data_IF_611978816076
#
_entry.id   IF_611978816076
#
_cell.length_a   1.000
_cell.length_b   1.000
_cell.length_c   1.000
_cell.angle_alpha   90.00
_cell.angle_beta   90.00
_cell.angle_gamma   90.00
#
_symmetry.space_group_name_H-M   'P 1'
#
loop_
_entity.id
_entity.type
_entity.pdbx_description
1 polymer ?
#
# COMPACT_ATOMS: atom_id res chain seq x y z
N UNK A 1 -4.55 -4.61 -8.96
CA UNK A 1 -5.54 -4.47 -10.03
C UNK A 1 -6.04 -3.09 -9.54
N UNK A 2 -6.20 -2.63 -8.16
CA UNK A 2 -6.82 -1.09 -7.57
C UNK A 2 -5.90 -0.14 -7.99
N UNK A 3 -4.17 -0.53 -7.44
CA UNK A 3 -2.90 0.39 -7.79
C UNK A 3 -2.78 0.67 -9.45
N UNK A 4 -3.22 -0.71 -10.68
CA UNK A 4 -3.16 -0.31 -12.02
C UNK A 4 -4.52 0.80 -12.36
N UNK A 5 -5.94 0.54 -12.18
CA UNK A 5 -6.75 1.07 -12.18
C UNK A 5 -6.97 2.40 -11.96
N UNK A 6 -5.80 3.24 -10.89
CA UNK A 6 -5.46 4.68 -10.51
C UNK A 6 -4.60 5.12 -11.24
N UNK A 7 -3.45 4.54 -12.25
CA UNK A 7 -2.94 4.99 -13.01
C UNK A 7 -3.60 6.08 -14.35
N UNK A 8 -4.69 5.61 -14.51
CA UNK A 8 -5.03 5.78 -15.70
C UNK A 8 -5.09 7.63 -16.24
N UNK A 9 -5.41 8.39 -14.89
CA UNK A 9 -5.57 9.66 -14.46
C UNK A 9 -4.08 10.32 -14.46
N UNK A 10 -3.58 9.48 -14.29
CA UNK A 10 -1.68 9.95 -14.10
C UNK A 10 -1.13 10.28 -15.51
N UNK A 11 -1.72 9.38 -16.62
CA UNK A 11 -1.07 9.90 -17.97
C UNK A 11 -1.78 11.22 -18.40
N UNK A 12 -2.55 11.97 -18.07
CA UNK A 12 -3.29 13.57 -18.29
C UNK A 12 -2.47 14.25 -18.43
N UNK A 13 -1.38 15.10 -18.81
CA UNK A 13 -1.22 16.04 -18.84
C UNK A 13 -1.49 17.70 -18.70
N UNK A 14 -1.08 17.63 -17.46
CA UNK A 14 -1.57 20.15 -17.78
C UNK A 14 -0.97 20.22 -18.74
N UNK A 15 0.81 20.11 -19.09
CA UNK A 15 1.30 20.42 -20.10
C UNK A 15 0.69 21.44 -21.63
N UNK A 16 0.66 22.55 -21.25
CA UNK A 16 0.38 23.31 -22.40
C UNK A 16 -1.12 24.57 -21.99
N UNK A 17 -1.65 23.99 -20.73
CA UNK A 17 -1.99 24.59 -19.91
C UNK A 17 -1.48 26.68 -19.99
N UNK A 18 -0.51 26.42 -19.76
CA UNK A 18 0.08 27.87 -19.32
C UNK A 18 -0.06 28.26 -18.23
N UNK A 19 0.08 29.92 -17.52
CA UNK A 19 -0.12 29.78 -16.25
C UNK A 19 -1.92 29.37 -15.39
N UNK A 20 -2.52 29.23 -16.09
CA UNK A 20 -4.22 29.34 -15.92
C UNK A 20 -4.73 28.15 -16.07
N UNK A 21 -4.46 27.89 -17.34
CA UNK A 21 -5.28 26.55 -17.95
C UNK A 21 -5.51 27.27 -19.45
N UNK A 22 -6.02 27.79 -19.96
CA UNK A 22 -6.01 28.61 -20.89
C UNK A 22 -5.07 28.29 -22.04
N UNK A 23 -3.79 28.05 -21.75
CA UNK A 23 -2.95 27.92 -23.02
C UNK A 23 -2.61 28.90 -23.89
N UNK A 24 -2.61 30.44 -23.35
CA UNK A 24 -2.47 31.32 -23.90
C UNK A 24 -0.94 31.98 -23.73
N UNK A 25 -0.65 32.22 -25.39
CA UNK A 25 0.53 32.24 -25.45
C UNK A 25 1.42 30.80 -25.93
N UNK A 26 0.87 29.65 -26.04
CA UNK A 26 1.40 28.80 -26.18
C UNK A 26 1.14 28.78 -27.82
N UNK A 27 1.77 27.45 -28.45
CA UNK A 27 1.47 26.97 -29.48
C UNK A 27 0.30 25.70 -30.01
N UNK A 28 -0.46 26.07 -30.45
CA UNK A 28 -2.15 25.30 -30.51
C UNK A 28 -1.73 23.58 -30.02
N UNK A 29 -0.21 22.90 -31.16
CA UNK A 29 -0.29 21.65 -31.44
C UNK A 29 0.39 21.39 -30.36
N UNK A 30 1.29 22.43 -29.30
CA UNK A 30 2.11 21.98 -28.23
C UNK A 30 1.96 21.21 -27.26
N UNK A 31 0.65 20.66 -26.84
CA UNK A 31 0.54 20.01 -25.48
C UNK A 31 0.39 18.21 -26.19
N UNK A 32 -0.67 18.32 -27.25
CA UNK A 32 -0.77 17.27 -28.17
C UNK A 32 0.44 16.89 -28.55
N UNK A 33 1.14 17.48 -29.07
CA UNK A 33 2.83 16.82 -29.74
C UNK A 33 3.80 16.55 -28.47
N UNK A 34 3.86 17.37 -27.31
CA UNK A 34 4.57 17.09 -26.52
C UNK A 34 3.89 15.34 -25.67
N UNK A 35 2.53 15.47 -25.49
CA UNK A 35 2.24 14.40 -25.08
C UNK A 35 2.26 12.85 -25.84
N UNK A 36 2.24 13.01 -27.15
CA UNK A 36 2.76 12.10 -28.16
C UNK A 36 4.52 11.67 -27.83
N UNK A 37 5.30 12.88 -28.37
CA UNK A 37 6.50 12.53 -27.25
C UNK A 37 6.94 11.45 -26.50
N UNK A 38 6.32 12.18 -25.50
CA UNK A 38 6.53 11.49 -24.22
C UNK A 38 6.18 10.05 -24.17
N UNK A 39 4.69 9.77 -24.75
CA UNK A 39 3.99 8.76 -25.11
C UNK A 39 5.03 7.75 -26.03
N UNK A 40 5.93 8.10 -26.93
CA UNK A 40 6.88 7.43 -27.59
C UNK A 40 8.04 7.02 -27.16
N UNK A 41 8.58 7.99 -26.09
CA UNK A 41 9.91 8.06 -25.62
C UNK A 41 9.54 6.66 -24.62
N UNK A 42 8.36 6.49 -23.88
CA UNK A 42 8.25 5.94 -22.51
C UNK A 42 7.74 4.87 -22.34
N UNK A 43 7.19 4.96 -24.11
CA UNK A 43 5.94 3.57 -23.96
C UNK A 43 4.88 3.95 -23.16
N UNK A 44 4.46 4.89 -22.41
CA UNK A 44 3.32 5.13 -21.61
C UNK A 44 2.48 5.68 -22.68
N UNK A 45 1.39 5.61 -22.59
CA UNK A 45 0.18 6.57 -23.46
C UNK A 45 -0.18 7.84 -22.70
N UNK A 46 0.32 8.30 -22.23
CA UNK A 46 0.61 10.27 -22.34
C UNK A 46 -0.65 10.71 -23.13
N UNK A 47 -1.39 11.57 -22.31
CA UNK A 47 -2.12 12.56 -23.49
C UNK A 47 -2.66 13.45 -22.85
N UNK A 48 -2.84 14.84 -23.59
CA UNK A 48 -3.00 16.16 -22.96
C UNK A 48 -4.22 16.24 -22.34
N UNK A 49 -4.46 16.59 -21.13
CA UNK A 49 -5.51 16.64 -20.23
C UNK A 49 -6.58 17.21 -20.86
N UNK A 50 -7.96 16.61 -20.34
CA UNK A 50 -8.89 17.24 -21.22
C UNK A 50 -9.50 18.60 -20.73
N UNK A 51 -9.22 18.73 -19.29
CA UNK A 51 -9.80 20.06 -18.46
C UNK A 51 -7.95 20.42 -17.83
N UNK A 52 -7.27 21.01 -18.15
CA UNK A 52 -6.27 21.90 -17.78
C UNK A 52 -6.51 23.02 -17.06
N UNK A 53 -7.37 23.33 -16.41
CA UNK A 53 -7.79 24.09 -15.57
C UNK A 53 -7.75 23.38 -14.03
N UNK A 54 -8.70 21.84 -13.91
CA UNK A 54 -8.21 21.47 -13.06
C UNK A 54 -7.15 20.48 -13.20
N UNK A 55 -6.64 19.90 -13.54
CA UNK A 55 -5.20 19.80 -13.77
C UNK A 55 -3.82 20.87 -13.53
N UNK A 56 -4.56 22.30 -13.47
CA UNK A 56 -3.85 22.82 -12.99
C UNK A 56 -4.15 23.13 -11.44
N UNK A 57 -5.25 23.32 -11.18
CA UNK A 57 -5.37 23.78 -9.58
C UNK A 57 -6.17 22.57 -8.44
N UNK A 58 -6.32 21.10 -8.97
CA UNK A 58 -6.66 20.58 -8.51
C UNK A 58 -5.55 19.40 -7.96
N UNK A 59 -4.86 18.87 -8.78
CA UNK A 59 -4.37 17.89 -8.84
C UNK A 59 -5.12 16.68 -8.29
N UNK A 60 -6.48 16.45 -9.08
CA UNK A 60 -6.91 15.06 -8.37
C UNK A 60 -6.57 13.49 -9.06
N UNK A 61 -5.71 13.52 -10.00
CA UNK A 61 -4.89 12.40 -10.47
C UNK A 61 -3.93 11.86 -9.19
N UNK A 62 -2.84 13.23 -8.70
CA UNK A 62 -2.18 12.34 -7.83
C UNK A 62 -2.62 12.87 -6.54
N UNK A 63 -3.51 13.22 -5.98
CA UNK A 63 -4.83 12.75 -4.58
C UNK A 63 -5.25 11.35 -4.89
N UNK A 64 -5.64 10.81 -5.65
CA UNK A 64 -5.98 9.59 -6.20
C UNK A 64 -5.64 8.59 -6.57
N UNK A 65 -4.45 8.60 -7.02
CA UNK A 65 -3.25 7.29 -7.08
C UNK A 65 -2.75 6.93 -5.65
N UNK A 66 -2.29 7.77 -4.81
CA UNK A 66 -1.90 7.34 -3.86
C UNK A 66 -3.32 6.83 -2.63
N UNK A 67 -4.36 7.20 -2.67
CA UNK A 67 -5.32 6.54 -2.16
C UNK A 67 -5.63 5.29 -2.43
N UNK A 68 -5.15 4.47 -3.71
CA UNK A 68 -5.31 3.00 -3.82
C UNK A 68 -3.78 2.11 -3.20
N UNK A 69 -2.66 3.17 -2.69
CA UNK A 69 -1.62 2.84 -2.39
C UNK A 69 -2.03 2.84 -0.49
N UNK A 70 -2.52 3.72 -0.09
CA UNK A 70 -2.90 3.68 0.92
C UNK A 70 -3.78 2.42 1.24
N UNK A 71 -4.76 1.65 0.22
CA UNK A 71 -5.40 0.39 0.38
C UNK A 71 -4.91 -0.40 0.61
N UNK A 72 -3.39 -0.69 -0.39
CA UNK A 72 -2.69 -1.65 -0.67
C UNK A 72 -2.17 -1.63 0.98
N UNK A 73 -1.23 -0.47 1.31
CA UNK A 73 -0.63 -0.44 2.97
C UNK A 73 -1.15 -0.53 3.98
N UNK A 74 -2.86 -0.59 3.95
CA UNK A 74 -3.95 -1.17 5.05
C UNK A 74 -3.80 -2.83 4.91
N UNK A 75 -3.64 -3.41 3.36
CA UNK A 75 -3.81 -4.63 3.42
C UNK A 75 -2.73 -5.35 3.98
N UNK A 76 -1.32 -4.66 3.40
CA UNK A 76 -0.21 -5.14 4.10
C UNK A 76 -0.20 -5.10 5.53
N UNK A 77 -0.37 -4.14 6.34
CA UNK A 77 -0.30 -3.97 7.33
C UNK A 77 -0.99 -5.05 8.33
N UNK A 78 -2.31 -5.19 7.62
CA UNK A 78 -3.04 -6.83 8.22
C UNK A 78 -2.20 -8.16 7.93
N UNK A 79 -1.83 -7.95 7.00
CA UNK A 79 -1.12 -9.36 6.99
C UNK A 79 0.02 -9.32 7.81
N UNK A 80 1.03 -8.62 7.96
CA UNK A 80 2.25 -8.30 8.61
C UNK A 80 2.02 -8.82 10.23
N UNK A 81 0.73 -8.04 10.74
CA UNK A 81 0.83 -8.45 12.15
C UNK A 81 -0.64 -9.40 12.26
N UNK A 82 -0.76 -10.24 11.60
CA UNK A 82 -1.53 -11.68 11.24
C UNK A 82 -0.25 -12.28 11.70
N UNK A 83 0.83 -12.32 10.54
CA UNK A 83 2.11 -12.84 10.35
C UNK A 83 3.15 -13.11 12.04
N UNK A 84 2.92 -11.76 12.30
CA UNK A 84 3.45 -11.31 13.87
C UNK A 84 2.98 -12.47 15.18
N UNK A 85 1.57 -12.02 14.87
CA UNK A 85 1.24 -12.90 15.82
C UNK A 85 1.00 -14.27 15.88
N UNK A 86 0.74 -15.11 14.87
CA UNK A 86 0.95 -16.25 14.27
C UNK A 86 2.56 -16.94 14.48
N UNK A 87 3.42 -15.93 14.60
CA UNK A 87 5.06 -16.77 14.67
C UNK A 87 5.14 -16.10 16.31
N UNK A 88 4.38 -15.62 17.02
CA UNK A 88 5.13 -15.43 18.30
C UNK A 88 5.35 -16.45 19.26
N UNK A 89 6.16 -16.76 19.83
CA UNK A 89 6.58 -17.72 21.24
C UNK A 89 8.35 -17.87 20.38
N UNK A 90 8.34 -19.23 21.10
CA UNK A 90 7.43 -20.73 20.57
C UNK A 90 6.70 -21.17 21.95
N UNK A 91 7.01 -20.56 22.61
CA UNK A 91 6.20 -21.39 24.10
C UNK A 91 4.99 -20.66 24.59
N UNK A 92 5.27 -19.17 24.67
CA UNK A 92 4.17 -18.61 25.57
C UNK A 92 3.72 -17.85 24.38
N UNK A 93 3.60 -17.82 23.04
CA UNK A 93 2.98 -17.34 22.09
C UNK A 93 1.91 -18.25 21.25
N UNK A 94 1.38 -17.96 20.54
CA UNK A 94 0.45 -18.52 19.16
C UNK A 94 1.15 -19.59 19.03
N UNK A 95 2.47 -19.08 18.09
CA UNK A 95 3.36 -20.45 17.37
C UNK A 95 2.93 -21.15 16.44
N UNK A 96 2.11 -20.49 15.81
CA UNK A 96 1.02 -21.30 14.45
C UNK A 96 2.18 -21.44 13.55
N UNK A 97 2.97 -20.40 13.11
CA UNK A 97 3.78 -20.02 12.45
C UNK A 97 5.50 -20.07 12.72
N UNK A 98 6.21 -20.69 11.67
CA UNK A 98 7.69 -20.48 11.41
C UNK A 98 8.20 -19.21 10.66
N UNK A 99 8.94 -18.29 10.83
CA UNK A 99 9.66 -17.48 10.30
C UNK A 99 11.22 -17.25 9.90
N UNK A 100 11.76 -17.28 8.73
CA UNK A 100 12.87 -16.89 8.59
C UNK A 100 13.28 -16.08 9.76
N UNK A 101 14.78 -16.71 10.50
CA UNK A 101 15.97 -16.18 11.06
C UNK A 101 16.59 -15.02 10.51
N UNK A 102 16.54 -13.89 10.08
CA UNK A 102 17.27 -12.82 9.09
C UNK A 102 18.11 -12.45 9.86
N UNK A 103 18.52 -11.85 11.08
CA UNK A 103 19.76 -11.50 12.43
C UNK A 103 19.55 -11.79 13.41
N UNK A 104 20.58 -12.30 14.22
CA UNK A 104 20.52 -12.09 15.93
C UNK A 104 19.21 -11.25 16.68
N UNK A 105 18.66 -12.15 17.23
CA UNK A 105 17.28 -11.23 17.51
C UNK A 105 17.98 -10.91 18.86
N UNK A 106 18.60 -11.20 19.64
CA UNK A 106 19.09 -10.33 20.70
C UNK A 106 20.30 -10.72 21.67
N UNK A 107 20.96 -9.52 22.03
CA UNK A 107 22.08 -10.02 23.02
C UNK A 107 22.72 -10.45 24.12
N UNK A 108 20.93 -10.26 24.29
CA UNK A 108 20.55 -11.11 26.14
C UNK A 108 20.47 -12.06 26.23
N UNK A 109 19.61 -12.35 25.43
CA UNK A 109 17.78 -13.27 25.09
C UNK A 109 18.40 -14.23 23.83
N UNK A 110 19.29 -15.53 24.26
CA UNK A 110 19.56 -16.50 23.71
C UNK A 110 18.54 -16.95 22.37
N UNK A 111 18.45 -17.34 21.62
CA UNK A 111 17.41 -18.08 20.68
C UNK A 111 16.35 -17.03 20.52
N UNK A 112 16.17 -15.87 20.45
CA UNK A 112 15.39 -14.75 20.14
C UNK A 112 15.08 -14.54 18.66
N UNK A 113 14.09 -14.84 18.25
CA UNK A 113 13.71 -14.35 16.95
C UNK A 113 12.80 -13.41 16.88
N UNK A 114 13.48 -11.99 16.33
CA UNK A 114 12.29 -10.68 15.79
C UNK A 114 11.58 -10.84 14.98
N UNK A 115 10.26 -10.68 14.43
CA UNK A 115 9.73 -10.57 13.60
C UNK A 115 10.09 -9.45 12.67
N UNK A 116 11.30 -8.97 12.46
CA UNK A 116 11.98 -7.51 11.47
C UNK A 116 10.81 -7.29 10.44
N UNK A 117 10.94 -8.47 9.45
CA UNK A 117 10.53 -7.81 8.12
C UNK A 117 8.61 -7.74 8.42
N UNK A 118 7.93 -8.43 9.31
CA UNK A 118 6.88 -7.64 9.59
C UNK A 118 7.09 -6.32 10.39
N UNK A 119 7.64 -6.17 11.10
CA UNK A 119 7.94 -4.63 11.69
C UNK A 119 8.03 -3.96 11.05
N UNK A 120 9.45 -3.84 9.94
CA UNK A 120 9.79 -3.14 8.94
C UNK A 120 8.54 -3.13 7.77
N UNK A 121 7.54 -4.53 7.49
CA UNK A 121 6.04 -3.71 6.72
C UNK A 121 5.53 -2.55 7.10
N UNK A 122 4.80 -3.06 8.62
CA UNK A 122 3.88 -2.22 9.23
C UNK A 122 4.49 -0.55 9.46
N UNK A 123 6.03 -0.40 9.57
CA UNK A 123 6.53 1.31 9.85
C UNK A 123 6.53 1.61 8.27
N UNK A 124 6.92 1.35 7.16
CA UNK A 124 5.99 1.17 6.04
C UNK A 124 4.89 1.85 5.37
N UNK A 125 4.44 0.99 5.95
CA UNK A 125 2.46 1.31 5.56
C UNK A 125 2.05 2.39 6.86
N UNK A 126 2.64 2.33 7.44
CA UNK A 126 2.34 4.07 8.59
C UNK A 126 2.75 4.94 8.03
N UNK A 127 4.25 5.29 7.16
CA UNK A 127 4.50 6.52 6.53
C UNK A 127 3.71 6.84 5.21
N UNK A 128 3.69 5.59 4.53
CA UNK A 128 2.41 5.12 3.06
C UNK A 128 1.30 6.30 3.47
N UNK A 129 0.21 5.98 4.67
CA UNK A 129 -0.49 6.34 4.87
C UNK A 129 -0.47 7.86 5.92
N UNK A 130 0.75 8.26 6.64
CA UNK A 130 1.37 9.54 6.64
C UNK A 130 1.12 10.24 5.41
N UNK A 131 2.02 9.38 4.28
CA UNK A 131 2.10 10.79 2.96
C UNK A 131 0.60 10.65 2.41
N UNK A 132 -0.06 10.15 2.26
CA UNK A 132 -1.34 10.21 2.24
C UNK A 132 -2.28 11.09 2.30
N UNK A 133 -2.19 11.54 3.71
CA UNK A 133 -2.76 12.21 4.54
C UNK A 133 -2.73 13.67 4.05
N UNK A 134 -1.18 14.05 3.88
CA UNK A 134 -0.34 15.77 3.48
C UNK A 134 -0.47 15.45 1.90
N UNK A 135 -0.90 14.60 0.98
CA UNK A 135 -1.06 14.73 -0.16
C UNK A 135 -2.81 14.80 -0.14
N UNK A 136 -3.66 14.49 0.57
CA UNK A 136 -4.84 15.19 0.43
C UNK A 136 -5.20 16.48 0.69
N UNK A 137 -4.31 17.07 1.92
CA UNK A 137 -4.42 18.60 2.31
C UNK A 137 -3.60 18.82 1.33
N UNK A 138 -2.79 18.77 0.60
CA UNK A 138 -1.65 19.79 -0.54
C UNK A 138 -3.10 19.93 -1.38
N UNK A 139 -3.71 18.50 -2.14
CA UNK A 139 -4.97 18.75 -3.35
C UNK A 139 -5.89 19.72 -2.81
N UNK A 140 -6.30 20.13 -1.67
CA UNK A 140 -7.08 20.45 -1.17
C UNK A 140 -6.99 22.14 -0.82
N UNK A 141 -5.38 22.35 -0.98
CA UNK A 141 -5.01 23.99 -0.91
C UNK A 141 -4.78 24.73 -2.16
N UNK A 142 -5.77 24.12 -3.28
CA UNK A 142 -5.77 24.85 -4.80
C UNK A 142 -6.19 26.43 -4.24
N UNK A 143 -5.88 27.28 -4.63
CA UNK A 143 -6.23 28.84 -4.74
C UNK A 143 -6.82 29.48 -6.32
N UNK A 144 -7.92 28.88 -7.17
CA UNK A 144 -8.19 29.81 -7.93
C UNK A 144 -7.74 28.81 -9.24
N UNK A 145 -7.10 29.35 -10.11
CA UNK A 145 -6.60 28.42 -11.39
C UNK A 145 -5.09 27.64 -10.67
N UNK A 146 -4.75 27.86 -9.57
CA UNK A 146 -2.85 27.19 -9.21
C UNK A 146 -3.04 26.58 -7.45
N UNK A 147 -2.65 24.98 -7.95
CA UNK A 147 -2.11 24.82 -6.45
C UNK A 147 -0.61 25.10 -6.53
N UNK A 148 0.02 25.21 -5.20
CA UNK A 148 1.16 25.31 -5.43
C UNK A 148 2.18 24.26 -4.67
N UNK A 149 1.08 23.14 -4.48
CA UNK A 149 1.64 22.32 -3.23
C UNK A 149 2.20 20.56 -4.21
N UNK A 150 2.70 21.12 -5.55
CA UNK A 150 3.00 20.14 -6.55
C UNK A 150 4.23 19.56 -5.69
N UNK A 151 5.37 20.05 -5.14
CA UNK A 151 6.37 19.82 -5.04
C UNK A 151 6.27 18.88 -4.13
N UNK A 152 5.58 18.87 -2.65
CA UNK A 152 5.22 18.60 -1.57
C UNK A 152 4.34 17.00 -1.63
N UNK A 153 3.28 16.90 -2.69
CA UNK A 153 2.45 15.65 -3.15
C UNK A 153 3.51 14.69 -4.14
N UNK A 154 3.98 15.46 -5.00
CA UNK A 154 4.87 14.27 -5.20
C UNK A 154 6.04 13.42 -4.73
N UNK A 155 6.49 14.48 -4.27
CA UNK A 155 7.59 13.98 -3.03
C UNK A 155 6.93 12.83 -2.40
N UNK A 156 5.80 13.06 -1.63
CA UNK A 156 5.23 12.29 -0.71
C UNK A 156 4.93 10.82 -1.70
N UNK A 157 4.05 11.11 -2.81
CA UNK A 157 3.39 10.18 -3.96
C UNK A 157 4.87 9.20 -3.63
N UNK A 158 6.00 9.82 -4.95
CA UNK A 158 7.18 8.67 -5.32
C UNK A 158 7.94 8.10 -4.04
N UNK A 159 7.92 8.63 -2.57
CA UNK A 159 8.22 8.37 -1.35
C UNK A 159 7.29 7.08 -1.16
N UNK A 160 6.24 7.31 -1.02
CA UNK A 160 5.31 5.97 -1.20
C UNK A 160 5.54 4.88 -2.05
N UNK A 161 5.55 4.96 -3.34
CA UNK A 161 5.83 3.72 -4.56
C UNK A 161 6.79 3.14 -3.91
N UNK A 162 8.22 3.54 -3.78
CA UNK A 162 9.59 3.11 -3.32
C UNK A 162 9.17 2.36 -2.02
N UNK A 163 8.88 2.99 -1.02
CA UNK A 163 8.69 2.28 -0.20
C UNK A 163 8.04 1.22 -0.05
N UNK A 164 7.00 0.94 -0.53
CA UNK A 164 5.87 0.19 -0.64
C UNK A 164 7.00 -1.29 -1.53
N UNK A 165 7.18 -0.83 -3.00
CA UNK A 165 8.04 -1.63 -4.12
C UNK A 165 9.25 -2.32 -3.02
N UNK A 166 10.13 -1.80 -2.42
CA UNK A 166 11.27 -1.94 -1.55
C UNK A 166 10.71 -2.72 -0.27
N UNK A 167 10.10 -2.53 0.57
CA UNK A 167 9.33 -3.49 1.09
C UNK A 167 8.86 -4.15 0.60
N UNK A 168 8.28 -4.22 -0.08
CA UNK A 168 7.10 -6.36 -0.58
C UNK A 168 8.20 -6.91 -1.11
N UNK A 169 9.28 -6.53 -2.28
CA UNK A 169 10.62 -7.36 -2.60
C UNK A 169 11.04 -7.80 -1.55
N UNK A 170 11.65 -6.99 -0.06
CA UNK A 170 12.16 -7.70 0.92
C UNK A 170 11.39 -8.56 1.98
N UNK A 171 10.10 -8.26 1.84
CA UNK A 171 9.25 -9.46 2.83
C UNK A 171 8.90 -9.91 2.03
N UNK A 172 9.00 -10.37 0.75
CA UNK A 172 8.78 -11.54 -0.02
C UNK A 172 10.21 -12.78 0.48
N UNK A 173 11.18 -11.96 0.16
CA UNK A 173 12.20 -12.70 -0.30
C UNK A 173 12.91 -13.55 1.37
N UNK A 174 13.02 -12.25 2.78
CA UNK A 174 13.26 -12.97 4.04
C UNK A 174 12.44 -12.92 4.88
N UNK A 175 10.86 -12.96 4.56
CA UNK A 175 9.90 -13.81 5.20
C UNK A 175 8.89 -14.46 4.29
N UNK A 176 8.07 -14.07 3.82
CA UNK A 176 6.95 -15.11 2.99
C UNK A 176 7.34 -16.14 2.18
N UNK A 177 8.32 -15.85 1.51
CA UNK A 177 8.38 -17.64 1.18
C UNK A 177 9.51 -18.60 1.86
N UNK A 178 9.56 -18.14 3.27
CA UNK A 178 10.49 -19.05 3.97
C UNK A 178 9.41 -19.19 5.63
N UNK A 179 7.89 -18.63 5.17
CA UNK A 179 6.77 -19.12 6.33
C UNK A 179 6.75 -21.06 6.43
N UNK A 180 6.91 -21.22 7.20
CA UNK A 180 6.41 -22.67 7.84
C UNK A 180 5.43 -23.45 9.11
N UNK A 181 4.02 -23.56 8.48
CA UNK A 181 3.17 -24.12 9.11
C UNK A 181 3.72 -25.04 10.53
N UNK A 182 3.43 -24.81 11.86
CA UNK A 182 3.76 -25.39 12.86
C UNK A 182 2.41 -26.26 12.84
N UNK A 183 2.28 -27.55 12.20
CA UNK A 183 1.17 -28.19 12.02
C UNK A 183 0.46 -28.74 13.86
N UNK A 184 1.85 -29.34 14.45
CA UNK A 184 1.33 -30.12 15.91
C UNK A 184 0.93 -28.79 16.78
N UNK A 185 1.28 -27.71 16.76
CA UNK A 185 0.96 -26.62 17.33
C UNK A 185 -0.14 -26.01 16.71
N UNK A 186 -1.02 -26.05 15.59
CA UNK A 186 -2.08 -25.67 14.72
C UNK A 186 -3.39 -26.60 15.19
N UNK A 187 -2.76 -28.03 15.27
CA UNK A 187 -3.78 -29.06 15.89
C UNK A 187 -3.58 -29.21 17.45
N UNK A 188 -3.36 -29.14 17.97
CA UNK A 188 -2.81 -28.33 19.37
C UNK A 188 -4.30 -27.52 19.85
N UNK A 189 -4.02 -26.00 19.09
CA UNK A 189 -5.10 -25.28 19.09
C UNK A 189 -6.06 -25.34 18.70
N UNK A 190 -6.70 -26.08 17.42
CA UNK A 190 -7.55 -26.09 16.67
C UNK A 190 -8.23 -27.03 17.86
N UNK A 191 -8.05 -27.94 18.37
CA UNK A 191 -8.41 -28.58 19.08
C UNK A 191 -9.37 -28.43 20.51
N UNK A 192 -8.37 -27.34 21.16
CA UNK A 192 -9.25 -26.85 22.16
C UNK A 192 -9.70 -25.78 22.21
N UNK A 193 -9.96 -25.31 20.93
CA UNK A 193 -10.83 -24.30 20.00
C UNK A 193 -12.26 -24.79 20.67
N UNK A 194 -13.36 -24.03 20.84
CA UNK A 194 -14.84 -24.54 20.85
C UNK A 194 -15.25 -23.59 19.44
N UNK A 195 -14.47 -23.49 18.40
CA UNK A 195 -15.01 -23.19 17.06
C UNK A 195 -15.76 -24.84 16.19
N UNK A 196 -15.06 -25.56 16.72
CA UNK A 196 -15.29 -26.95 16.01
C UNK A 196 -16.89 -27.07 16.40
N UNK A 197 -17.37 -26.70 17.55
CA UNK A 197 -18.78 -27.04 17.83
C UNK A 197 -19.79 -26.83 16.87
N UNK A 198 -19.26 -25.49 15.98
CA UNK A 198 -20.30 -24.73 15.01
C UNK A 198 -20.57 -25.70 14.19
N UNK A 199 -19.81 -27.31 13.94
CA UNK A 199 -20.13 -28.01 13.10
C UNK A 199 -20.96 -29.03 13.71
N UNK A 200 -21.44 -28.72 14.66
CA UNK A 200 -22.42 -29.77 15.41
C UNK A 200 -24.10 -29.06 15.31
N UNK A 201 -24.16 -27.39 15.08
CA UNK A 201 -25.24 -26.87 14.56
C UNK A 201 -26.06 -27.16 14.02
N UNK A 202 -25.90 -27.79 12.81
CA UNK A 202 -27.01 -28.91 12.09
C UNK A 202 -27.46 -30.06 12.15
N UNK A 203 -26.74 -30.77 13.65
CA UNK A 203 -27.05 -31.99 14.42
C UNK A 203 -27.51 -32.01 15.24
N UNK A 204 -27.06 -31.18 16.03
CA UNK A 204 -27.87 -31.41 17.95
C UNK A 204 -28.62 -29.97 17.81
N UNK A 205 -28.61 -28.46 16.82
CA UNK A 205 -29.45 -27.39 17.11
C UNK A 205 -27.90 -26.62 18.10
N UNK A 206 -28.86 -25.22 18.26
CA UNK A 206 -27.65 -24.28 18.56
C UNK A 206 -27.69 -24.13 20.21
N UNK A 207 -28.76 -24.42 20.96
CA UNK A 207 -28.89 -25.01 22.43
C UNK A 207 -27.64 -25.92 23.06
N UNK A 208 -27.99 -27.16 22.12
CA UNK A 208 -27.30 -28.48 22.72
C UNK A 208 -25.64 -28.04 22.17
N UNK A 209 -25.36 -27.46 20.97
CA UNK A 209 -24.06 -27.21 20.78
C UNK A 209 -23.35 -26.11 21.54
N UNK A 210 -24.08 -25.37 22.19
CA UNK A 210 -23.18 -24.88 23.29
C UNK A 210 -23.29 -25.08 24.81
N UNK A 211 -23.66 -26.63 24.95
CA UNK A 211 -23.76 -27.12 26.32
C UNK A 211 -22.49 -27.66 26.27
#
# INVERSE_FOLDING_TARGET
>A
KHVQASMAHLYELALGGTAVGTGLNAHPEFAKRVATELSRLTTLSFISAPNKFEALACNDALVHAPGALKTLAASLMKISNDIRWLASGPRCGIGELAIPENEPGSSIMPGKVNPTQPEAMTMVCCQVMGNDVAINIGGAMGNFELNVMKPMIINNFLQSVRLLADAMISFNDNCAVGIEANIERIDQLMHNSLMLVTALNPHIGYDKAAE
#
